data_IF_072304530104
#
_entry.id   IF_072304530104
#
_cell.length_a   1.000
_cell.length_b   1.000
_cell.length_c   1.000
_cell.angle_alpha   90.00
_cell.angle_beta   90.00
_cell.angle_gamma   90.00
#
_symmetry.space_group_name_H-M   'P 1'
#
loop_
_entity.id
_entity.type
_entity.pdbx_description
1 polymer ?
#
# COMPACT_ATOMS: atom_id res chain seq x y z
N UNK A 1 2.85 -0.40 -11.07
CA UNK A 1 1.89 -1.10 -9.62
C UNK A 1 0.74 -1.89 -10.18
N UNK A 2 -0.53 -1.03 -10.80
CA UNK A 2 -1.82 -2.03 -11.10
C UNK A 2 -1.59 -3.21 -11.38
N UNK A 3 -0.87 -3.76 -12.76
CA UNK A 3 -0.48 -4.77 -12.80
C UNK A 3 -0.11 -6.02 -12.14
N UNK A 4 1.15 -5.52 -11.18
CA UNK A 4 1.96 -6.15 -9.83
C UNK A 4 0.59 -6.80 -9.32
N UNK A 5 -0.25 -5.75 -8.46
CA UNK A 5 -1.21 -6.14 -7.83
C UNK A 5 -2.58 -7.12 -8.31
N UNK A 6 -2.65 -7.12 -9.20
CA UNK A 6 -3.46 -7.71 -10.07
C UNK A 6 -2.76 -9.49 -10.33
N UNK A 7 -1.09 -9.60 -10.42
CA UNK A 7 -0.66 -10.52 -10.62
C UNK A 7 -0.65 -11.31 -9.62
N UNK A 8 -0.83 -10.93 -8.21
CA UNK A 8 -0.57 -11.29 -6.87
C UNK A 8 0.80 -11.07 -6.09
N UNK A 9 0.97 -9.41 -6.19
CA UNK A 9 1.60 -9.06 -5.42
C UNK A 9 1.83 -8.56 -4.16
N UNK A 10 2.56 -8.59 -3.33
CA UNK A 10 2.35 -8.79 -1.95
C UNK A 10 1.76 -6.97 -1.14
N UNK A 11 1.00 -6.72 -1.09
CA UNK A 11 0.38 -5.17 -0.96
C UNK A 11 0.61 -4.82 0.51
N UNK A 12 0.99 -6.39 1.58
CA UNK A 12 1.39 -5.57 2.82
C UNK A 12 3.04 -5.25 2.75
N UNK A 13 3.77 -5.54 1.79
CA UNK A 13 5.16 -5.46 1.62
C UNK A 13 5.58 -4.19 1.93
N UNK A 14 6.97 -4.15 2.81
CA UNK A 14 7.73 -2.46 3.16
C UNK A 14 9.19 -2.57 2.98
N UNK A 15 9.44 -1.97 2.33
CA UNK A 15 11.08 -1.69 2.37
C UNK A 15 11.70 -1.85 4.18
N UNK A 16 13.13 -1.65 4.63
CA UNK A 16 13.90 -1.72 5.66
C UNK A 16 13.29 -0.19 6.16
N UNK A 17 12.59 0.95 5.58
CA UNK A 17 12.27 2.16 6.33
C UNK A 17 10.78 1.67 6.71
N UNK A 18 10.17 0.98 6.47
CA UNK A 18 8.64 0.84 6.52
C UNK A 18 8.20 1.79 5.39
N UNK A 19 8.06 2.05 4.33
CA UNK A 19 7.83 2.40 3.02
C UNK A 19 6.55 1.24 2.46
N UNK A 20 5.56 1.80 2.46
CA UNK A 20 4.78 0.74 1.94
C UNK A 20 4.50 1.10 0.38
N UNK A 21 3.55 0.23 -0.36
CA UNK A 21 3.08 0.82 -2.33
C UNK A 21 1.80 1.70 -1.49
N UNK A 22 1.16 1.66 -0.20
CA UNK A 22 0.02 2.62 -0.33
C UNK A 22 -0.03 3.98 0.02
N UNK A 23 1.33 4.15 0.96
CA UNK A 23 2.66 5.34 0.80
C UNK A 23 2.86 6.03 -0.17
N UNK A 24 2.95 5.26 -0.76
CA UNK A 24 4.39 5.69 -2.32
C UNK A 24 2.78 5.83 -3.16
N UNK A 25 1.93 5.47 -3.21
CA UNK A 25 0.49 5.83 -4.32
C UNK A 25 0.16 7.36 -3.81
N UNK A 26 0.09 7.18 -2.72
CA UNK A 26 -0.64 8.70 -2.04
C UNK A 26 0.47 9.95 -2.30
N UNK A 27 1.70 9.67 -1.60
CA UNK A 27 2.43 10.37 -2.04
C UNK A 27 3.36 10.69 -3.64
N UNK A 28 3.03 10.16 -4.20
CA UNK A 28 3.20 9.94 -5.66
C UNK A 28 3.10 11.53 -6.44
N UNK A 29 4.24 11.69 -7.10
CA UNK A 29 4.48 13.12 -7.88
C UNK A 29 3.48 12.79 -9.53
N UNK A 30 2.09 11.93 -9.51
CA UNK A 30 1.69 11.93 -10.65
C UNK A 30 0.55 13.53 -10.46
N UNK A 31 0.25 13.94 -11.29
CA UNK A 31 -0.48 15.07 -11.57
C UNK A 31 -1.94 14.99 -10.85
N UNK A 32 -2.66 15.20 -10.26
CA UNK A 32 -4.38 15.19 -10.10
C UNK A 32 -4.61 15.41 -11.16
N UNK A 33 -5.80 14.41 -11.32
CA UNK A 33 -6.88 15.14 -12.47
C UNK A 33 -6.31 14.60 -13.95
N UNK A 34 -4.76 14.31 -14.19
CA UNK A 34 -4.42 13.54 -15.03
C UNK A 34 -4.66 12.50 -15.89
N UNK A 35 -4.29 11.65 -16.89
CA UNK A 35 -4.79 10.04 -17.32
C UNK A 35 -4.04 9.29 -16.25
N UNK A 36 -2.85 9.56 -15.97
CA UNK A 36 -2.24 8.92 -15.13
C UNK A 36 -2.91 8.79 -13.96
N UNK A 37 -3.48 9.81 -13.22
CA UNK A 37 -3.99 9.71 -11.98
C UNK A 37 -5.52 8.93 -11.52
N UNK A 38 -6.03 8.63 -13.13
CA UNK A 38 -7.09 7.40 -12.79
C UNK A 38 -6.30 5.64 -12.56
N UNK A 39 -4.99 5.97 -12.92
CA UNK A 39 -4.66 4.60 -12.65
C UNK A 39 -4.16 4.83 -11.04
N UNK A 40 -3.47 5.90 -10.76
CA UNK A 40 -3.74 6.09 -8.93
C UNK A 40 -4.33 5.60 -8.13
N UNK A 41 -5.67 6.25 -8.87
CA UNK A 41 -6.55 6.10 -7.97
C UNK A 41 -7.26 4.16 -8.37
N UNK A 42 -7.82 3.54 -9.34
CA UNK A 42 -7.43 2.13 -9.45
C UNK A 42 -6.54 1.27 -8.23
N UNK A 43 -5.30 2.04 -7.91
CA UNK A 43 -4.64 1.44 -7.41
C UNK A 43 -5.02 1.48 -5.70
N UNK A 44 -5.64 2.66 -5.34
CA UNK A 44 -6.25 3.19 -3.90
C UNK A 44 -7.13 2.17 -3.87
N UNK A 45 -7.70 1.79 -4.85
CA UNK A 45 -9.35 1.59 -4.68
C UNK A 45 -9.02 -0.28 -4.57
N UNK A 46 -7.94 -0.77 -4.98
CA UNK A 46 -7.94 -2.32 -5.51
C UNK A 46 -7.01 -2.51 -3.72
N UNK A 47 -6.39 -1.28 -3.40
CA UNK A 47 -5.32 -1.63 -1.64
C UNK A 47 -7.01 -1.51 -0.77
N UNK A 48 -7.84 -0.60 -0.89
CA UNK A 48 -9.07 -1.02 0.17
C UNK A 48 -9.76 -2.07 -0.51
N UNK A 49 -9.88 -2.48 -1.44
CA UNK A 49 -10.65 -3.85 -1.36
C UNK A 49 -10.36 -4.66 -1.35
N UNK A 50 -8.83 -4.96 -0.80
CA UNK A 50 -8.10 -5.94 0.16
C UNK A 50 -7.94 -5.72 1.56
N UNK A 51 -8.75 -4.54 1.85
CA UNK A 51 -8.61 -4.02 3.43
C UNK A 51 -7.47 -3.65 4.05
N UNK A 52 -6.69 -3.17 2.75
CA UNK A 52 -5.50 -2.20 3.24
C UNK A 52 -6.52 -0.88 3.94
N UNK A 53 -5.98 -0.51 5.15
CA UNK A 53 -6.10 0.57 6.13
C UNK A 53 -5.68 2.13 5.10
N UNK A 54 -6.61 3.17 5.10
CA UNK A 54 -6.95 4.28 4.42
C UNK A 54 -6.89 5.79 5.63
N UNK A 55 -5.92 6.36 5.32
CA UNK A 55 -4.59 6.53 5.50
C UNK A 55 -4.07 5.60 5.94
N UNK A 56 -2.59 5.26 4.97
CA UNK A 56 -1.77 4.36 5.72
C UNK A 56 -0.96 4.16 6.37
N UNK A 57 -0.86 3.40 7.82
CA UNK A 57 -0.06 3.43 9.13
C UNK A 57 1.15 4.51 8.57
N UNK A 58 1.68 5.34 9.15
CA UNK A 58 2.82 6.12 9.33
C UNK A 58 4.08 5.29 9.37
N UNK A 59 5.58 4.99 8.49
CA UNK A 59 6.53 4.45 8.51
C UNK A 59 6.71 3.34 10.17
N UNK A 60 7.20 4.76 10.99
CA UNK A 60 6.98 4.49 12.36
C UNK A 60 6.24 3.67 12.94
N UNK A 61 5.05 3.63 12.89
CA UNK A 61 4.15 2.58 13.05
C UNK A 61 4.04 0.79 12.00
N UNK A 62 4.24 0.65 10.95
CA UNK A 62 5.04 -0.55 10.14
C UNK A 62 5.73 -0.81 10.76
N UNK A 63 6.94 0.15 11.22
CA UNK A 63 8.22 -0.76 12.08
C UNK A 63 7.87 -1.44 12.85
N UNK A 64 6.97 -1.13 13.57
CA UNK A 64 6.48 -1.32 15.01
C UNK A 64 5.56 -2.25 14.97
N UNK A 65 4.49 -2.09 14.47
CA UNK A 65 3.64 -3.43 14.11
C UNK A 65 4.43 -4.87 13.61
N UNK A 66 5.30 -4.95 12.67
CA UNK A 66 6.46 -5.53 12.10
C UNK A 66 7.17 -6.24 13.08
N UNK A 67 7.83 -5.17 14.01
CA UNK A 67 8.61 -5.90 14.75
C UNK A 67 7.56 -6.83 16.00
N UNK A 68 6.75 -6.63 16.29
CA UNK A 68 5.62 -6.59 17.16
C UNK A 68 4.97 -8.00 16.33
N UNK A 69 5.41 -8.37 15.16
CA UNK A 69 4.58 -9.48 14.70
C UNK A 69 3.18 -9.38 14.49
N UNK A 70 2.69 -7.91 14.38
CA UNK A 70 1.22 -7.43 13.74
C UNK A 70 1.33 -6.44 12.31
N UNK A 71 2.25 -6.89 11.58
CA UNK A 71 2.05 -7.08 10.34
C UNK A 71 3.21 -7.91 9.76
N UNK A 72 1.92 -8.29 8.35
CA UNK A 72 0.67 -7.64 7.96
C UNK A 72 -0.13 -8.45 8.73
N UNK A 73 -1.53 -7.75 9.29
CA UNK A 73 -2.28 -8.46 9.31
C UNK A 73 -3.17 -9.87 9.98
N UNK A 74 -2.73 -10.31 10.82
CA UNK A 74 -3.53 -11.68 10.54
C UNK A 74 -4.27 -12.33 9.66
N UNK A 75 -3.91 -13.48 9.07
CA UNK A 75 -5.36 -13.83 7.89
C UNK A 75 -5.51 -13.33 6.78
N UNK A 76 -4.25 -12.20 6.28
CA UNK A 76 -3.92 -11.83 5.16
C UNK A 76 -2.88 -12.60 4.36
N UNK A 77 -2.94 -12.84 3.03
CA UNK A 77 -2.15 -13.62 2.32
C UNK A 77 -1.48 -12.42 1.81
N UNK A 78 0.25 -13.31 1.80
CA UNK A 78 1.33 -12.10 1.08
C UNK A 78 1.60 -12.59 -0.24
#
# INVERSE_FOLDING_TARGET
MEILIDHGADIWAHDRFGITTAQRTLTSRILRGSPEDAARLRVIEKLKARGYPFPPPSRAKILALDKAGKWPPSGVKR
#
